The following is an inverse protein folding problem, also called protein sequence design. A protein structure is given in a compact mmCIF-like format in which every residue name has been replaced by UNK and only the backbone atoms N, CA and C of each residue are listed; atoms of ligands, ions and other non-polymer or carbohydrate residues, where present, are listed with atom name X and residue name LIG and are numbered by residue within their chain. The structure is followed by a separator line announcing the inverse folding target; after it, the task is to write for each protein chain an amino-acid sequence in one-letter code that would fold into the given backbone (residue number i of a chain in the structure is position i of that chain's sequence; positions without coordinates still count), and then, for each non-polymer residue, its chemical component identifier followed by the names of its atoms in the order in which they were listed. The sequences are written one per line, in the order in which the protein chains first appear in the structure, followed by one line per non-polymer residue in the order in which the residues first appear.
data_IF_122652996751
#
_entry.id   IF_122652996751
#
_cell.length_a   1.000
_cell.length_b   1.000
_cell.length_c   1.000
_cell.angle_alpha   90.00
_cell.angle_beta   90.00
_cell.angle_gamma   90.00
#
_symmetry.space_group_name_H-M   'P 1'
#
loop_
_entity.id
_entity.type
_entity.pdbx_description
1 polymer ?
#
# COMPACT_ATOMS: atom_id res chain seq x y z
N UNK A 1 -9.45 3.33 11.56
CA UNK A 1 -8.02 3.38 10.77
C UNK A 1 -6.88 4.38 9.89
N UNK A 2 -5.93 3.61 9.85
CA UNK A 2 -5.23 5.09 8.91
C UNK A 2 -4.04 4.00 8.26
N UNK A 3 -4.21 4.47 6.74
CA UNK A 3 -3.76 4.19 6.03
C UNK A 3 -2.17 5.21 5.30
N UNK A 4 -1.20 4.49 5.39
CA UNK A 4 0.01 5.54 4.85
C UNK A 4 1.11 4.93 3.54
N UNK A 5 1.05 5.91 3.18
CA UNK A 5 1.41 5.58 1.86
C UNK A 5 2.59 7.05 0.71
N UNK A 6 3.19 6.67 0.28
CA UNK A 6 4.31 7.74 -0.06
C UNK A 6 4.09 8.37 -1.72
N UNK A 7 2.91 7.62 -2.06
CA UNK A 7 2.36 8.49 -3.40
C UNK A 7 1.39 9.37 -3.01
N UNK A 8 1.96 10.76 -2.73
CA UNK A 8 1.10 11.96 -3.34
C UNK A 8 -0.08 11.99 -3.98
N UNK A 9 0.01 11.38 -5.06
CA UNK A 9 -1.04 11.22 -6.07
C UNK A 9 -1.83 10.51 -5.74
N UNK A 10 -1.75 9.15 -5.09
CA UNK A 10 -2.80 8.06 -4.68
C UNK A 10 -3.82 8.75 -3.68
N UNK A 11 -2.83 8.85 -2.42
CA UNK A 11 -2.70 9.65 -1.16
C UNK A 11 -4.21 10.82 -1.92
N UNK A 12 -4.26 11.86 -2.30
CA UNK A 12 -4.74 13.10 -2.58
C UNK A 12 -5.94 12.06 -3.80
N UNK A 13 -6.04 11.24 -4.78
CA UNK A 13 -7.19 10.78 -5.04
C UNK A 13 -8.10 10.04 -3.87
N UNK A 14 -7.72 9.25 -3.24
CA UNK A 14 -8.27 8.34 -2.12
C UNK A 14 -9.57 9.27 -1.15
N UNK A 15 -8.35 10.31 -0.95
CA UNK A 15 -9.28 11.68 0.22
C UNK A 15 -9.95 12.53 -0.88
N UNK A 16 -10.45 12.15 -2.55
CA UNK A 16 -11.09 12.73 -3.25
C UNK A 16 -12.55 12.51 -2.86
N UNK A 17 -13.82 13.14 -3.34
CA UNK A 17 -15.20 12.13 -3.41
C UNK A 17 -15.35 12.17 -4.33
N UNK A 18 -14.77 12.62 -5.73
CA UNK A 18 -14.71 12.58 -7.04
C UNK A 18 -14.13 11.55 -7.53
N UNK A 19 -15.12 11.07 -8.25
CA UNK A 19 -14.58 9.77 -9.81
C UNK A 19 -13.73 9.98 -10.36
N UNK A 20 -12.73 8.72 -9.82
CA UNK A 20 -10.99 9.15 -10.78
C UNK A 20 -11.20 8.43 -11.88
N UNK A 21 -10.80 9.44 -13.16
CA UNK A 21 -10.76 9.15 -14.51
C UNK A 21 -9.38 8.46 -15.54
N UNK A 22 -8.23 8.32 -14.34
CA UNK A 22 -7.28 8.40 -14.59
C UNK A 22 -7.01 6.89 -14.62
N UNK A 23 -5.78 6.46 -15.39
CA UNK A 23 -5.49 5.14 -15.75
C UNK A 23 -5.11 4.33 -14.70
N UNK A 24 -5.51 5.05 -13.14
CA UNK A 24 -5.29 4.27 -12.25
C UNK A 24 -6.59 4.21 -10.94
N UNK A 25 -7.50 4.93 -11.81
CA UNK A 25 -8.65 5.39 -11.60
C UNK A 25 -9.78 3.86 -11.15
N UNK A 26 -9.21 2.53 -11.49
CA UNK A 26 -9.75 1.30 -11.34
C UNK A 26 -9.33 0.61 -9.75
N UNK A 27 -8.02 0.89 -9.54
CA UNK A 27 -7.31 0.71 -8.63
C UNK A 27 -7.89 1.61 -7.29
N UNK A 28 -8.19 2.99 -7.44
CA UNK A 28 -8.88 4.16 -6.54
C UNK A 28 -10.22 3.48 -6.19
N UNK A 29 -11.30 3.23 -7.10
CA UNK A 29 -12.58 2.67 -7.08
C UNK A 29 -12.75 1.30 -5.84
N UNK A 30 -11.62 0.31 -6.41
CA UNK A 30 -11.15 -0.46 -5.18
C UNK A 30 -11.17 -0.36 -3.98
N UNK A 31 -10.17 0.72 -3.89
CA UNK A 31 -10.04 1.15 -2.38
C UNK A 31 -11.17 1.62 -1.38
N UNK A 32 -12.25 2.42 -2.55
CA UNK A 32 -13.00 3.22 -2.13
C UNK A 32 -14.02 2.22 -1.67
N UNK A 33 -14.43 0.77 -2.51
CA UNK A 33 -15.43 -0.22 -2.22
C UNK A 33 -15.27 -0.69 -0.92
N UNK A 34 -13.86 -1.12 -0.92
CA UNK A 34 -13.33 -1.58 0.41
C UNK A 34 -13.10 -0.99 1.62
N UNK A 35 -13.00 0.40 1.28
CA UNK A 35 -13.18 1.32 2.15
C UNK A 35 -14.59 1.22 3.33
N UNK A 36 -15.53 1.44 2.35
CA UNK A 36 -17.12 1.08 3.19
C UNK A 36 -16.97 -0.13 4.53
N UNK A 37 -16.44 -1.00 4.34
CA UNK A 37 -16.38 -1.86 5.77
C UNK A 37 -15.72 -1.56 6.83
N UNK A 38 -15.59 -0.15 7.02
CA UNK A 38 -14.67 0.96 8.36
C UNK A 38 -15.40 1.77 8.57
N UNK A 39 -15.46 1.98 9.74
CA UNK A 39 -16.60 3.62 10.28
C UNK A 39 -15.92 4.46 9.88
N UNK A 40 -14.37 4.66 9.75
CA UNK A 40 -13.41 5.80 9.59
C UNK A 40 -12.18 5.06 9.03
N UNK A 41 -11.64 6.04 7.90
CA UNK A 41 -10.63 5.68 7.59
C UNK A 41 -9.77 7.19 7.46
N UNK A 42 -8.46 6.85 7.45
CA UNK A 42 -7.50 8.66 7.22
C UNK A 42 -6.21 7.91 6.81
N UNK A 43 -6.17 8.77 5.11
CA UNK A 43 -5.46 8.41 4.40
C UNK A 43 -3.86 9.35 4.55
N UNK A 44 -2.74 9.25 4.77
CA UNK A 44 -1.49 9.78 5.33
C UNK A 44 -0.59 9.97 4.70
N UNK A 45 -0.10 10.96 4.04
CA UNK A 45 1.27 10.74 3.15
C UNK A 45 2.46 10.62 4.19
N UNK A 46 3.39 9.82 4.15
CA UNK A 46 4.69 9.64 4.56
C UNK A 46 5.75 9.73 3.85
N UNK A 47 6.86 10.02 3.58
CA UNK A 47 7.96 9.82 3.00
C UNK A 47 8.43 8.29 2.60
N UNK A 48 8.83 8.43 1.43
CA UNK A 48 9.22 6.94 0.92
C UNK A 48 10.42 6.34 2.16
N UNK A 49 11.37 6.77 3.07
CA UNK A 49 12.03 6.14 3.75
C UNK A 49 11.28 5.67 4.95
N UNK A 50 10.41 6.43 5.18
CA UNK A 50 9.11 5.84 6.06
C UNK A 50 8.59 4.51 5.93
N UNK A 51 8.28 4.22 4.47
CA UNK A 51 7.60 3.39 4.05
C UNK A 51 8.18 1.96 3.16
N UNK A 52 8.98 2.23 3.94
CA UNK A 52 10.28 0.95 3.61
C UNK A 52 9.51 -0.48 3.25
N UNK A 53 8.96 -0.92 4.38
CA UNK A 53 8.44 -2.13 4.25
C UNK A 53 7.27 -2.38 2.83
N UNK A 54 6.47 -1.49 2.78
CA UNK A 54 5.48 -1.52 1.65
C UNK A 54 6.48 -1.43 0.16
N UNK A 55 7.73 -0.56 0.13
CA UNK A 55 8.43 -0.58 -1.07
C UNK A 55 8.92 -1.89 -1.46
N UNK A 56 9.75 -2.60 -0.12
CA UNK A 56 10.28 -3.93 -0.45
C UNK A 56 9.51 -4.64 -0.86
N UNK A 57 8.16 -4.89 -0.06
CA UNK A 57 6.82 -5.67 -0.60
C UNK A 57 6.68 -5.51 -2.31
N UNK A 58 6.81 -4.63 -2.59
CA UNK A 58 6.25 -3.96 -4.10
C UNK A 58 7.57 -4.76 -4.88
N UNK A 59 8.39 -4.15 -4.69
CA UNK A 59 10.26 -4.43 -5.32
C UNK A 59 9.81 -6.36 -5.54
N UNK A 60 9.99 -6.88 -4.33
CA UNK A 60 10.14 -8.30 -4.81
C UNK A 60 8.75 -8.70 -5.49
N UNK A 61 7.72 -8.14 -5.42
CA UNK A 61 6.22 -8.67 -6.25
C UNK A 61 6.48 -7.95 -7.14
N UNK A 62 7.14 -7.56 -7.83
CA UNK A 62 7.72 -6.92 -8.80
C UNK A 62 8.93 -7.85 -10.10
N UNK A 63 10.02 -8.38 -8.82
CA UNK A 63 10.89 -8.92 -9.60
C UNK A 63 10.25 -10.79 -10.17
N UNK A 64 8.79 -10.66 -9.23
CA UNK A 64 8.36 -12.11 -9.57
C UNK A 64 7.45 -12.16 -10.52
N UNK A 65 7.03 -11.04 -11.01
CA UNK A 65 5.97 -10.49 -12.07
C UNK A 65 4.33 -10.92 -10.84
N UNK A 66 4.32 -10.41 -9.46
CA UNK A 66 3.18 -10.87 -9.00
C UNK A 66 2.67 -9.47 -8.75
N UNK A 67 1.01 -9.90 -8.95
CA UNK A 67 -0.08 -8.97 -9.04
C UNK A 67 -1.22 -9.14 -8.68
N UNK A 68 -0.97 -10.17 -7.23
CA UNK A 68 -2.08 -10.52 -6.37
C UNK A 68 -2.10 -9.44 -5.03
N UNK A 69 -3.09 -9.75 -4.46
CA UNK A 69 -3.59 -8.63 -3.58
C UNK A 69 -2.33 -9.24 -2.15
N UNK A 70 -1.94 -8.77 -1.41
CA UNK A 70 -1.24 -9.03 -0.60
C UNK A 70 -2.46 -9.43 0.69
N UNK A 71 -3.15 -10.72 1.26
CA UNK A 71 -3.65 -11.64 2.05
C UNK A 71 -2.96 -12.13 3.19
N UNK A 72 -3.15 -11.65 4.66
CA UNK A 72 -2.42 -12.55 5.59
C UNK A 72 -0.55 -12.46 5.94
N UNK A 73 -0.54 -11.30 5.75
CA UNK A 73 0.76 -11.06 6.30
C UNK A 73 2.00 -10.82 5.20
N UNK A 74 3.71 -10.81 5.53
CA UNK A 74 4.75 -10.99 4.45
C UNK A 74 4.66 -12.01 3.72
N UNK A 75 5.18 -11.92 2.86
CA UNK A 75 5.58 -13.02 1.96
C UNK A 75 6.94 -13.75 2.71
N UNK A 76 7.29 -14.98 3.01
CA UNK A 76 9.24 -15.64 3.55
C UNK A 76 10.16 -14.87 3.22
N UNK A 77 9.75 -14.45 1.80
CA UNK A 77 10.87 -14.33 0.77
C UNK A 77 11.11 -12.72 1.01
N UNK A 78 9.68 -11.62 1.48
CA UNK A 78 10.55 -10.41 1.87
C UNK A 78 10.30 -9.92 3.12
N UNK A 79 10.34 -11.43 3.93
CA UNK A 79 10.68 -11.37 5.47
C UNK A 79 12.31 -11.28 5.33
N UNK A 80 12.50 -12.54 4.54
CA UNK A 80 14.22 -12.27 4.55
C UNK A 80 14.95 -11.14 4.18
N UNK A 81 14.10 -10.65 3.20
CA UNK A 81 14.64 -9.43 2.81
C UNK A 81 14.95 -8.49 3.79
N UNK A 82 13.22 -8.31 4.27
CA UNK A 82 13.67 -7.08 5.59
C UNK A 82 14.52 -7.18 6.37
N UNK A 83 14.91 -8.66 6.99
CA UNK A 83 15.58 -9.23 8.04
C UNK A 83 16.79 -8.69 7.96
N UNK A 84 17.44 -8.94 6.26
CA UNK A 84 18.63 -8.74 5.52
C UNK A 84 18.98 -7.51 5.67
N UNK A 85 17.48 -6.08 5.69
CA UNK A 85 18.25 -5.11 6.04
C UNK A 85 18.14 -4.31 7.18
N UNK A 86 18.55 -5.47 8.22
CA UNK A 86 17.88 -5.20 9.97
C UNK A 86 16.69 -4.22 10.35
N UNK A 87 15.48 -4.84 9.33
CA UNK A 87 14.23 -4.13 9.51
C UNK A 87 13.48 -5.40 10.30
N UNK A 88 12.58 -5.13 11.22
CA UNK A 88 12.01 -6.16 11.92
C UNK A 88 10.35 -6.04 11.25
N UNK A 89 9.59 -7.36 10.70
CA UNK A 89 8.28 -7.00 10.79
C UNK A 89 7.36 -5.86 11.45
N UNK A 90 6.61 -4.62 11.29
CA UNK A 90 5.96 -4.08 12.19
C UNK A 90 4.63 -5.53 12.76
N UNK A 91 4.73 -5.56 14.34
CA UNK A 91 3.55 -6.35 14.80
C UNK A 91 2.18 -6.57 14.86
#
# INVERSE_FOLDING_TARGET
MEIMGDSKTVIKKCKSSITDRSVIGAIIRDIWNRKNSYQEIKFSFIPKAKNIYAHTIATEALKRSESFYLEKGFPETVSRVLERRGLKPPD
#
